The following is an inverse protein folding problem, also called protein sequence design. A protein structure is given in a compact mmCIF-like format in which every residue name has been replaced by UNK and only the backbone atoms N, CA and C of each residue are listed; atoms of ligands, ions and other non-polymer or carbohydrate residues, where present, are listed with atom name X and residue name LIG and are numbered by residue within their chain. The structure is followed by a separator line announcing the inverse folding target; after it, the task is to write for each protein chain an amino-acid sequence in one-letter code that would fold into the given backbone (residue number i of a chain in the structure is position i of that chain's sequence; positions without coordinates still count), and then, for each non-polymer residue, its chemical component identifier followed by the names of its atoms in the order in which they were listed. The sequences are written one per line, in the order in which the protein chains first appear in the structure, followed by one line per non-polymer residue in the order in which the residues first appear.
data_IF_310930987219
#
_entry.id   IF_310930987219
#
_cell.length_a   1.000
_cell.length_b   1.000
_cell.length_c   1.000
_cell.angle_alpha   90.00
_cell.angle_beta   90.00
_cell.angle_gamma   90.00
#
_symmetry.space_group_name_H-M   'P 1'
#
loop_
_entity.id
_entity.type
_entity.pdbx_description
1 polymer ?
#
# COMPACT_ATOMS: atom_id res chain seq x y z
N UNK A 1 1.47 7.19 -10.50
CA UNK A 1 2.94 6.78 -10.81
C UNK A 1 3.71 6.17 -9.82
N UNK A 2 4.79 5.31 -10.09
CA UNK A 2 5.45 4.16 -9.36
C UNK A 2 5.94 5.01 -8.00
N UNK A 3 5.75 4.59 -6.60
CA UNK A 3 6.42 4.69 -5.74
C UNK A 3 6.83 3.59 -4.95
N UNK A 4 8.08 4.20 -4.35
CA UNK A 4 8.64 3.09 -3.46
C UNK A 4 7.35 1.91 -2.43
N UNK A 5 7.76 1.03 -2.34
CA UNK A 5 6.57 0.11 -2.03
C UNK A 5 6.61 0.64 -0.68
N UNK A 6 5.16 1.04 0.25
CA UNK A 6 4.56 0.96 1.42
C UNK A 6 3.32 0.63 1.70
N UNK A 7 3.19 0.19 2.69
CA UNK A 7 2.08 -1.00 3.49
C UNK A 7 1.19 0.40 4.71
N UNK A 8 -0.03 0.09 4.99
CA UNK A 8 -0.70 0.15 6.21
C UNK A 8 0.28 0.02 7.63
N UNK A 9 0.39 0.32 8.72
CA UNK A 9 0.35 0.10 9.65
C UNK A 9 -0.64 -0.27 10.58
N UNK A 10 -1.96 0.17 10.31
CA UNK A 10 -3.18 0.10 10.44
C UNK A 10 -3.61 -1.40 10.69
N UNK A 11 -3.75 -2.09 11.71
CA UNK A 11 -4.32 -3.70 11.82
C UNK A 11 -5.64 -3.84 11.21
N UNK A 12 -6.41 -2.79 11.11
CA UNK A 12 -7.97 -3.01 10.23
C UNK A 12 -7.48 -3.05 9.30
N UNK A 13 -6.35 -2.23 8.69
CA UNK A 13 -6.78 -2.37 6.83
C UNK A 13 -5.77 -3.80 6.56
N UNK A 14 -5.60 -4.22 5.24
CA UNK A 14 -5.15 -5.36 4.70
C UNK A 14 -3.66 -5.29 4.38
N UNK A 15 -3.32 -6.79 4.58
CA UNK A 15 -1.80 -6.93 4.85
C UNK A 15 -1.51 -7.18 3.41
N UNK A 16 -0.99 -6.15 2.31
CA UNK A 16 -0.76 -5.73 1.26
C UNK A 16 0.35 -4.69 1.46
N UNK A 17 0.96 -4.55 0.52
CA UNK A 17 2.00 -3.32 -0.07
C UNK A 17 1.60 -2.73 -1.14
N UNK A 18 1.54 -1.64 -1.04
CA UNK A 18 1.27 -0.64 -2.19
C UNK A 18 2.80 0.44 -3.47
N UNK A 19 2.34 -0.09 -4.33
CA UNK A 19 3.63 0.45 -4.88
C UNK A 19 3.08 2.32 -6.31
N UNK A 20 2.11 1.78 -6.09
CA UNK A 20 1.18 3.27 -6.77
C UNK A 20 0.62 4.33 -5.92
N UNK A 21 0.95 5.52 -6.25
CA UNK A 21 0.49 6.81 -4.93
C UNK A 21 -0.96 6.88 -5.70
N UNK A 22 -1.31 6.66 -7.01
CA UNK A 22 -2.72 6.59 -7.61
C UNK A 22 -3.44 5.28 -7.42
N UNK A 23 -2.93 4.14 -6.49
CA UNK A 23 -3.69 3.20 -5.86
C UNK A 23 -5.21 3.30 -5.34
N UNK A 24 -5.95 2.97 -5.34
CA UNK A 24 -7.42 3.44 -5.03
C UNK A 24 -7.60 2.79 -3.25
N UNK A 25 -6.80 1.38 -3.15
CA UNK A 25 -7.04 1.42 -1.64
C UNK A 25 -5.61 2.21 -1.00
N UNK A 26 -4.46 2.35 -1.78
CA UNK A 26 -3.37 2.88 -1.53
C UNK A 26 -3.94 4.27 -1.06
N UNK A 27 -4.39 4.91 -1.65
CA UNK A 27 -4.90 6.26 -1.23
C UNK A 27 -6.13 6.40 -0.06
N UNK A 28 -6.64 5.09 0.51
CA UNK A 28 -7.51 5.40 1.60
C UNK A 28 -6.65 4.93 3.01
N UNK A 29 -5.52 4.76 3.19
CA UNK A 29 -4.78 4.74 3.69
C UNK A 29 -3.98 6.02 4.30
N UNK A 30 -4.20 6.57 5.76
CA UNK A 30 -3.95 7.60 5.73
C UNK A 30 -2.16 8.01 5.81
N UNK A 31 -2.07 8.88 5.26
CA UNK A 31 -0.66 9.07 5.45
C UNK A 31 0.32 8.90 6.93
N UNK A 32 -0.05 8.99 8.34
CA UNK A 32 0.53 8.57 9.53
C UNK A 32 0.44 7.48 9.63
N UNK A 33 -0.08 6.40 8.96
CA UNK A 33 -0.51 4.95 8.88
C UNK A 33 0.58 4.45 8.02
N UNK A 34 1.02 4.72 7.10
CA UNK A 34 1.93 4.46 5.58
C UNK A 34 3.00 4.02 6.46
N UNK A 35 3.85 3.20 5.98
CA UNK A 35 5.01 2.82 6.47
C UNK A 35 5.70 2.59 4.88
N UNK A 36 7.03 2.72 4.84
CA UNK A 36 7.66 2.47 3.70
C UNK A 36 8.05 0.99 3.97
N UNK A 37 8.65 0.39 2.66
CA UNK A 37 8.82 -1.10 2.40
C UNK A 37 7.45 -1.78 2.15
N UNK A 38 7.94 -3.21 1.77
CA UNK A 38 6.87 -4.09 1.26
C UNK A 38 5.72 -4.75 2.74
N UNK A 39 6.52 -4.63 4.18
CA UNK A 39 6.18 -4.87 5.02
C UNK A 39 6.17 -7.07 5.03
N UNK A 40 7.12 -7.53 4.04
CA UNK A 40 6.58 -9.05 3.79
C UNK A 40 5.35 -9.42 3.47
N UNK A 41 4.84 -8.13 3.04
CA UNK A 41 3.09 -8.43 2.90
C UNK A 41 3.01 -9.04 0.93
N UNK A 42 1.73 -9.34 0.73
CA UNK A 42 1.51 -9.49 -0.82
C UNK A 42 1.83 -7.89 -1.55
N UNK A 43 1.91 -7.99 -2.71
CA UNK A 43 1.41 -7.03 -3.34
C UNK A 43 -0.07 -6.86 -3.50
N UNK A 44 -1.16 -5.60 -3.53
CA UNK A 44 -2.13 -5.08 -3.74
C UNK A 44 -2.79 -5.56 -5.24
N UNK A 45 -3.71 -6.21 -5.26
CA UNK A 45 -4.32 -6.61 -6.16
C UNK A 45 -4.59 -5.33 -6.94
N UNK A 46 -5.13 -4.12 -6.94
CA UNK A 46 -5.24 -3.11 -8.03
C UNK A 46 -3.89 -2.28 -7.99
N UNK A 47 -2.60 -2.81 -7.58
CA UNK A 47 -1.12 -2.36 -7.80
C UNK A 47 -0.68 -3.90 -8.95
N UNK A 48 -1.14 -4.75 -8.92
CA UNK A 48 -0.75 -5.93 -9.39
C UNK A 48 -1.14 -5.83 -11.36
N UNK A 49 -2.67 -6.03 -11.03
CA UNK A 49 -3.45 -5.25 -12.58
C UNK A 49 -3.25 -4.45 -13.17
N UNK A 50 -2.58 -3.23 -12.60
CA UNK A 50 -2.35 -2.03 -12.83
C UNK A 50 -1.05 -1.79 -13.49
#
# INVERSE_FOLDING_TARGET
MYVGAYHSTNQSDPDVHHIYDDCPSGQQIPAGNRRDGTGGWRICEHCNVR
#
